data_IF_399359241501
#
_entry.id   IF_399359241501
#
_cell.length_a   1.000
_cell.length_b   1.000
_cell.length_c   1.000
_cell.angle_alpha   90.00
_cell.angle_beta   90.00
_cell.angle_gamma   90.00
#
_symmetry.space_group_name_H-M   'P 1'
#
loop_
_entity.id
_entity.type
_entity.pdbx_description
1 polymer ?
#
# COMPACT_ATOMS: atom_id res chain seq x y z
N UNK A 1 -18.16 -20.63 8.19
CA UNK A 1 -18.51 -20.37 6.50
C UNK A 1 -17.56 -19.12 6.25
N UNK A 2 -17.46 -18.35 7.15
CA UNK A 2 -16.32 -16.80 6.75
C UNK A 2 -14.92 -17.31 5.81
N UNK A 3 -14.58 -18.56 6.15
CA UNK A 3 -13.30 -18.61 5.06
C UNK A 3 -13.46 -19.07 3.70
N UNK A 4 -14.83 -19.23 3.21
CA UNK A 4 -15.27 -19.66 1.61
C UNK A 4 -14.97 -18.19 1.15
N UNK A 5 -15.53 -17.07 1.59
CA UNK A 5 -15.76 -15.86 1.07
C UNK A 5 -14.31 -14.78 1.38
N UNK A 6 -13.63 -15.11 2.64
CA UNK A 6 -13.16 -14.29 3.10
C UNK A 6 -11.76 -14.02 1.85
N UNK A 7 -11.13 -14.54 1.50
CA UNK A 7 -10.01 -14.78 0.35
C UNK A 7 -10.69 -13.66 -1.01
N UNK A 8 -11.98 -14.03 -1.62
CA UNK A 8 -12.69 -13.33 -2.41
C UNK A 8 -12.81 -11.59 -2.11
N UNK A 9 -13.71 -11.16 -0.72
CA UNK A 9 -13.75 -9.91 0.00
C UNK A 9 -12.57 -9.51 0.05
N UNK A 10 -11.46 -9.82 0.00
CA UNK A 10 -10.46 -9.16 0.40
C UNK A 10 -9.80 -9.05 -1.13
N UNK A 11 -10.03 -9.55 -1.71
CA UNK A 11 -9.39 -9.34 -3.20
C UNK A 11 -10.13 -8.33 -3.61
N UNK A 12 -11.64 -8.30 -3.80
CA UNK A 12 -12.80 -7.31 -4.15
C UNK A 12 -12.18 -5.83 -3.72
N UNK A 13 -11.93 -5.57 -2.15
CA UNK A 13 -11.60 -4.34 -1.29
C UNK A 13 -10.77 -3.87 -1.97
N UNK A 14 -9.57 -4.84 -1.88
CA UNK A 14 -7.98 -4.75 -3.24
C UNK A 14 -8.33 -4.29 -4.50
N UNK A 15 -9.16 -4.49 -4.99
CA UNK A 15 -9.55 -4.17 -6.27
C UNK A 15 -9.80 -2.59 -6.52
N UNK A 16 -10.77 -2.63 -5.09
CA UNK A 16 -11.48 -0.93 -5.55
C UNK A 16 -10.85 -0.48 -4.81
N UNK A 17 -10.11 -0.46 -3.93
CA UNK A 17 -9.08 0.46 -3.51
C UNK A 17 -7.87 0.91 -4.04
N UNK A 18 -7.25 -0.09 -4.94
CA UNK A 18 -6.71 0.12 -6.33
C UNK A 18 -7.16 0.74 -7.22
N UNK A 19 -8.59 0.76 -8.04
CA UNK A 19 -8.84 1.58 -8.80
C UNK A 19 -9.02 3.36 -8.33
N UNK A 20 -9.85 2.91 -7.42
CA UNK A 20 -9.40 4.72 -6.56
C UNK A 20 -8.33 5.61 -6.36
N UNK A 21 -7.20 4.27 -5.96
CA UNK A 21 -5.76 5.07 -6.17
C UNK A 21 -5.59 5.63 -7.47
N UNK A 22 -5.67 4.97 -8.47
CA UNK A 22 -5.42 4.99 -9.72
C UNK A 22 -5.97 6.62 -9.91
N UNK A 23 -7.25 6.61 -10.30
CA UNK A 23 -8.02 7.56 -10.36
C UNK A 23 -7.68 8.82 -9.37
N UNK A 24 -7.60 8.43 -8.37
CA UNK A 24 -7.31 10.05 -7.58
C UNK A 24 -6.32 9.99 -6.70
N UNK A 25 -5.66 9.23 -6.52
CA UNK A 25 -4.05 8.87 -5.38
C UNK A 25 -4.70 9.27 -4.18
N UNK A 26 -6.17 8.79 -3.70
CA UNK A 26 -6.57 8.80 -1.94
C UNK A 26 -7.26 7.16 -1.39
N UNK A 27 -6.95 7.12 -0.18
CA UNK A 27 -7.38 5.87 0.06
C UNK A 27 -8.94 6.07 0.40
N UNK A 28 -9.17 5.20 0.15
CA UNK A 28 -11.13 4.75 -0.19
C UNK A 28 -11.39 4.69 1.13
N UNK A 29 -12.49 5.27 1.27
CA UNK A 29 -13.05 5.23 2.96
C UNK A 29 -14.00 3.83 3.29
N UNK A 30 -14.37 3.29 4.26
CA UNK A 30 -15.21 2.33 4.61
C UNK A 30 -16.67 2.41 4.05
N UNK A 31 -16.98 3.76 3.80
CA UNK A 31 -18.55 3.84 3.49
C UNK A 31 -18.40 3.80 1.60
N UNK A 32 -17.47 4.10 1.15
CA UNK A 32 -17.15 3.98 -0.21
C UNK A 32 -17.26 2.47 -0.46
N UNK A 33 -16.64 1.76 0.20
CA UNK A 33 -16.72 0.26 0.31
C UNK A 33 -17.42 -0.48 0.07
N UNK A 34 -18.16 0.08 1.45
CA UNK A 34 -19.57 -0.40 1.18
C UNK A 34 -20.49 0.19 0.26
N UNK A 35 -20.36 1.18 -0.45
CA UNK A 35 -21.19 1.44 -1.77
C UNK A 35 -20.89 0.74 -2.86
N UNK A 36 -19.82 0.33 -2.67
CA UNK A 36 -19.01 -0.03 -3.91
C UNK A 36 -19.39 -2.00 -3.98
N UNK A 37 -19.28 -2.70 -2.67
CA UNK A 37 -19.55 -4.00 -2.42
C UNK A 37 -20.93 -4.46 -2.29
N UNK A 38 -21.67 -3.12 -1.59
CA UNK A 38 -23.63 -3.15 -1.67
C UNK A 38 -23.52 -4.06 0.17
N UNK A 39 -22.12 -4.23 1.01
CA UNK A 39 -22.26 -5.07 1.97
C UNK A 39 -21.24 -4.18 3.16
N UNK A 40 -21.88 -4.19 4.30
CA UNK A 40 -21.56 -2.99 5.25
C UNK A 40 -19.94 -3.49 5.85
N UNK A 41 -19.16 -2.61 6.40
CA UNK A 41 -18.01 -2.86 6.92
C UNK A 41 -18.54 -2.94 8.81
N UNK A 42 -18.21 -4.46 9.51
CA UNK A 42 -18.54 -4.14 10.18
C UNK A 42 -17.40 -3.65 11.51
N UNK A 43 -17.46 -2.72 11.61
CA UNK A 43 -16.27 -2.15 12.29
C UNK A 43 -16.38 -1.88 14.09
N UNK A 44 -17.67 -2.44 14.49
CA UNK A 44 -17.82 -2.03 15.98
C UNK A 44 -18.12 -3.91 16.40
N UNK A 45 -18.33 -4.59 15.84
CA UNK A 45 -18.31 -6.07 15.98
C UNK A 45 -20.07 -6.25 16.61
N UNK A 46 -21.13 -5.25 15.78
CA UNK A 46 -22.01 -5.29 16.60
C UNK A 46 -23.40 -6.06 15.43
N UNK A 47 -22.60 -6.45 14.09
CA UNK A 47 -23.42 -6.67 13.23
C UNK A 47 -23.40 -8.27 12.94
N UNK A 48 -25.22 -8.92 12.94
CA UNK A 48 -25.12 -10.48 13.11
C UNK A 48 -25.45 -10.69 11.44
N UNK A 49 -25.81 -10.09 10.57
CA UNK A 49 -25.59 -10.03 9.16
C UNK A 49 -24.70 -10.21 8.68
N UNK A 50 -24.23 -10.65 6.72
CA UNK A 50 -23.41 -10.61 6.32
C UNK A 50 -22.96 -9.06 6.54
N UNK A 51 -21.61 -9.39 6.68
CA UNK A 51 -20.49 -7.91 6.57
C UNK A 51 -18.86 -8.38 6.41
N UNK A 52 -18.50 -7.12 5.77
CA UNK A 52 -17.16 -7.20 5.69
C UNK A 52 -16.32 -7.16 6.72
N UNK A 53 -15.66 -8.10 7.93
CA UNK A 53 -14.47 -7.67 8.61
C UNK A 53 -13.65 -6.61 8.71
N UNK A 54 -13.40 -6.60 10.07
CA UNK A 54 -12.06 -5.15 10.08
C UNK A 54 -10.91 -6.35 9.66
N UNK A 55 -10.77 -7.19 9.51
CA UNK A 55 -9.65 -8.04 9.69
C UNK A 55 -9.63 -8.41 7.97
N UNK A 56 -11.08 -8.35 7.20
CA UNK A 56 -10.86 -8.79 5.54
C UNK A 56 -10.56 -6.84 4.87
N UNK A 57 -10.73 -6.06 5.47
CA UNK A 57 -10.82 -4.14 4.82
C UNK A 57 -9.13 -4.58 5.10
N UNK A 58 -8.47 -4.38 6.50
CA UNK A 58 -7.06 -4.42 6.80
C UNK A 58 -6.44 -5.08 5.91
N UNK A 59 -6.38 -6.44 5.32
CA UNK A 59 -5.96 -7.14 4.38
C UNK A 59 -6.09 -6.59 3.37
N UNK A 60 -7.13 -6.25 2.79
CA UNK A 60 -7.15 -5.40 1.12
C UNK A 60 -6.25 -4.39 0.97
N UNK A 61 -6.29 -3.91 2.14
CA UNK A 61 -5.18 -2.64 2.05
C UNK A 61 -3.75 -3.08 2.30
N UNK A 62 -3.33 -3.97 2.77
CA UNK A 62 -2.02 -4.99 2.65
C UNK A 62 -1.40 -5.05 1.18
N UNK A 63 -2.25 -5.86 0.56
CA UNK A 63 -2.91 -6.27 -0.63
C UNK A 63 -2.38 -4.91 -1.60
N UNK A 64 -3.06 -4.05 -1.62
CA UNK A 64 -2.90 -2.50 -1.90
C UNK A 64 -1.11 -2.01 -2.17
N UNK A 65 -0.70 -2.14 -0.87
CA UNK A 65 0.91 -1.59 -0.44
C UNK A 65 1.45 -2.64 -1.24
N UNK A 66 1.62 -3.89 -1.23
CA UNK A 66 2.22 -5.04 -2.11
C UNK A 66 2.07 -4.00 -3.48
N UNK A 67 1.05 -4.31 -3.87
CA UNK A 67 0.79 -3.87 -5.56
C UNK A 67 1.62 -2.51 -6.56
N UNK A 68 1.14 -1.47 -4.93
CA UNK A 68 1.79 0.16 -4.68
C UNK A 68 3.23 -0.54 -5.10
N UNK A 69 4.06 -1.20 -4.64
CA UNK A 69 5.53 -0.97 -4.34
C UNK A 69 5.83 -1.77 -6.04
N UNK A 70 5.09 -3.09 -7.10
CA UNK A 70 5.34 -3.00 -7.89
C UNK A 70 4.93 -1.91 -9.08
N UNK A 71 4.15 -1.01 -8.81
CA UNK A 71 3.99 0.24 -9.95
C UNK A 71 5.02 0.91 -9.28
N UNK A 72 5.35 1.49 -8.13
CA UNK A 72 6.46 2.20 -8.11
C UNK A 72 7.76 1.83 -9.19
N UNK A 73 8.11 0.89 -8.63
CA UNK A 73 9.32 0.06 -9.62
C UNK A 73 9.35 0.33 -10.84
N UNK A 74 8.03 -0.71 -11.43
CA UNK A 74 7.69 0.18 -13.10
C UNK A 74 7.49 1.39 -13.26
N UNK A 75 7.03 2.25 -12.63
CA UNK A 75 7.13 3.51 -12.94
C UNK A 75 8.31 3.70 -12.86
N UNK A 76 9.43 3.65 -12.43
CA UNK A 76 11.03 3.98 -12.73
C UNK A 76 11.99 3.42 -13.74
N UNK A 77 11.39 2.15 -13.84
CA UNK A 77 11.85 1.70 -15.48
C UNK A 77 11.20 2.35 -16.66
N UNK A 78 9.92 3.18 -16.74
CA UNK A 78 9.64 3.63 -17.47
C UNK A 78 9.74 5.46 -17.49
N UNK A 79 11.06 5.85 -16.40
CA UNK A 79 11.28 7.16 -16.49
C UNK A 79 10.33 7.77 -15.65
N UNK A 80 9.16 7.37 -14.73
CA UNK A 80 8.46 8.41 -13.97
C UNK A 80 8.55 8.44 -12.47
N UNK A 81 9.69 9.30 -12.23
CA UNK A 81 10.29 9.21 -11.16
C UNK A 81 9.69 10.21 -9.92
N UNK A 82 8.46 10.31 -10.55
CA UNK A 82 7.84 11.40 -9.52
C UNK A 82 6.41 10.29 -9.06
N UNK A 83 6.14 9.30 -9.80
CA UNK A 83 5.00 8.86 -9.24
C UNK A 83 5.73 7.66 -7.91
N UNK A 84 6.84 7.58 -8.40
CA UNK A 84 7.30 6.56 -6.61
C UNK A 84 6.92 7.48 -5.34
N UNK A 85 7.40 8.75 -5.49
CA UNK A 85 7.26 9.44 -4.55
C UNK A 85 6.28 9.85 -3.81
N UNK A 86 5.07 9.68 -4.52
CA UNK A 86 3.79 10.01 -4.05
C UNK A 86 3.29 8.75 -3.61
N UNK A 87 3.81 7.53 -4.32
CA UNK A 87 3.45 6.22 -3.67
C UNK A 87 3.71 6.13 -2.19
N UNK A 88 5.33 6.57 -2.28
CA UNK A 88 5.93 6.80 -1.04
C UNK A 88 5.22 7.37 0.41
N UNK A 89 4.65 8.54 -0.01
CA UNK A 89 3.80 9.25 0.94
C UNK A 89 2.40 8.93 1.38
N UNK A 90 1.80 7.97 0.36
CA UNK A 90 0.63 7.74 0.72
C UNK A 90 0.67 6.64 1.23
N UNK A 91 1.74 5.42 1.02
CA UNK A 91 1.91 4.43 1.84
C UNK A 91 2.39 4.65 3.64
N UNK A 92 3.17 5.80 3.47
CA UNK A 92 3.43 6.22 5.28
C UNK A 92 2.08 6.91 5.62
N UNK A 93 1.50 7.76 4.82
CA UNK A 93 0.05 8.20 5.66
C UNK A 93 -0.71 7.01 6.30
N UNK A 94 -1.02 5.75 5.03
CA UNK A 94 -1.44 4.18 5.51
C UNK A 94 -1.15 4.18 6.82
N UNK A 95 0.12 3.51 6.99
CA UNK A 95 1.07 3.20 7.93
C UNK A 95 0.52 3.78 9.20
N UNK A 96 0.86 5.16 9.12
CA UNK A 96 0.70 5.82 10.52
C UNK A 96 -1.01 6.15 11.15
N UNK A 97 -1.67 5.72 9.31
CA UNK A 97 -3.49 5.95 9.69
C UNK A 97 -3.68 4.17 10.50
N UNK A 98 -2.98 3.28 10.44
CA UNK A 98 -3.06 1.96 10.79
C UNK A 98 -2.17 2.01 12.40
N UNK A 99 -0.82 2.98 12.63
CA UNK A 99 -0.77 2.99 13.70
C UNK A 99 -1.24 3.79 15.19
N UNK A 100 -2.34 5.02 14.71
CA UNK A 100 -3.00 5.19 14.95
C UNK A 100 -4.18 4.05 15.59
N UNK A 101 -4.97 3.57 15.10
CA UNK A 101 -5.77 2.09 14.94
C UNK A 101 -4.97 1.07 16.38
N UNK A 102 -5.19 1.39 17.38
CA UNK A 102 -4.67 0.79 18.58
C UNK A 102 -5.41 -0.33 18.73
N UNK A 103 -4.98 -1.05 17.48
CA UNK A 103 -5.91 -2.84 17.54
C UNK A 103 -5.82 -3.55 18.66
N UNK A 104 -6.69 -3.68 19.57
CA UNK A 104 -6.78 -4.73 20.82
C UNK A 104 -6.46 -6.01 20.25
N UNK A 105 -6.44 -6.01 18.63
CA UNK A 105 -6.12 -7.75 18.65
C UNK A 105 -5.18 -8.37 18.25
N UNK A 106 -4.84 -9.07 19.19
CA UNK A 106 -3.47 -9.62 18.86
C UNK A 106 -2.81 -10.17 17.56
N UNK A 107 -3.70 -10.85 17.15
CA UNK A 107 -3.66 -11.55 15.74
C UNK A 107 -3.25 -10.52 14.55
N UNK A 108 -4.56 -9.08 14.34
CA UNK A 108 -3.89 -8.42 13.40
C UNK A 108 -2.29 -7.53 13.74
N UNK A 109 -2.04 -7.50 14.74
CA UNK A 109 -0.80 -6.93 15.11
C UNK A 109 0.09 -7.94 14.88
N UNK A 110 0.42 -9.60 14.94
CA UNK A 110 1.55 -10.38 14.63
C UNK A 110 1.48 -10.35 12.49
N UNK A 111 0.21 -10.00 12.15
CA UNK A 111 0.41 -9.81 11.04
C UNK A 111 0.66 -8.71 10.23
N UNK A 112 0.59 -7.34 11.02
CA UNK A 112 0.62 -6.04 10.92
C UNK A 112 2.37 -6.13 11.33
N UNK A 113 3.01 -7.08 12.08
CA UNK A 113 4.46 -7.41 12.23
C UNK A 113 4.73 -7.71 10.95
N UNK A 114 4.21 -8.57 10.40
CA UNK A 114 3.99 -9.21 9.15
C UNK A 114 4.42 -8.35 8.14
N UNK A 115 3.86 -7.08 8.12
CA UNK A 115 4.02 -5.95 7.25
C UNK A 115 5.41 -5.09 7.30
N UNK A 116 5.53 -4.93 8.45
CA UNK A 116 6.84 -4.21 9.01
C UNK A 116 8.07 -5.16 8.44
N UNK A 117 7.86 -6.85 8.98
CA UNK A 117 8.96 -7.65 8.37
C UNK A 117 8.64 -7.87 7.12
N UNK A 118 7.56 -7.57 6.16
CA UNK A 118 7.46 -7.97 4.89
C UNK A 118 8.38 -7.53 4.14
N UNK A 119 9.58 -8.17 3.86
CA UNK A 119 10.57 -7.32 3.39
C UNK A 119 11.06 -6.51 2.36
N UNK A 120 9.84 -6.42 1.51
CA UNK A 120 9.04 -5.97 0.29
C UNK A 120 8.82 -4.57 1.04
N UNK A 121 8.03 -4.33 1.83
CA UNK A 121 8.45 -2.94 2.47
C UNK A 121 9.02 -1.93 3.06
N UNK A 122 9.57 -2.57 3.40
CA UNK A 122 10.90 -1.82 3.63
C UNK A 122 12.36 -2.68 2.88
N UNK A 123 12.16 -3.15 1.89
CA UNK A 123 13.49 -2.94 0.76
C UNK A 123 12.21 -1.91 -0.01
N UNK A 124 11.33 -1.57 -0.28
CA UNK A 124 10.10 -0.39 -0.61
C UNK A 124 11.43 0.53 -0.58
N UNK A 125 11.43 1.00 0.98
CA UNK A 125 11.55 2.42 1.72
C UNK A 125 13.39 1.81 1.33
N UNK A 126 14.15 1.21 1.33
CA UNK A 126 15.58 0.93 1.12
C UNK A 126 15.72 1.21 -0.54
N UNK A 127 15.09 0.47 -1.63
CA UNK A 127 15.32 0.64 -2.31
C UNK A 127 14.87 1.90 -3.10
N UNK A 128 14.13 2.74 -2.64
CA UNK A 128 13.43 4.15 -2.79
C UNK A 128 15.20 4.89 -2.71
N UNK A 129 15.37 4.55 -1.63
CA UNK A 129 16.75 5.14 -0.99
C UNK A 129 18.15 4.66 -2.44
N UNK A 130 17.53 3.05 -2.25
CA UNK A 130 18.66 2.73 -3.92
C UNK A 130 18.50 3.25 -4.90
N UNK A 131 16.94 3.76 -5.14
CA UNK A 131 16.80 4.77 -6.92
C UNK A 131 17.37 5.87 -6.67
N UNK A 132 16.57 6.60 -5.38
CA UNK A 132 17.54 8.19 -5.45
C UNK A 132 19.38 7.80 -4.96
N UNK A 133 19.61 6.50 -5.01
CA UNK A 133 21.08 6.95 -4.58
C UNK A 133 21.83 6.68 -6.30
N UNK A 134 20.89 5.57 -6.61
CA UNK A 134 21.25 5.60 -8.42
C UNK A 134 21.16 6.33 -8.84
N UNK A 135 20.02 7.59 -8.70
CA UNK A 135 19.88 8.69 -9.56
C UNK A 135 21.35 9.87 -9.41
N UNK A 136 21.70 9.63 -7.87
CA UNK A 136 22.50 10.81 -7.41
C UNK A 136 23.86 10.11 -8.15
N UNK A 137 24.12 8.91 -8.23
CA UNK A 137 25.57 7.93 -9.01
C UNK A 137 25.25 8.12 -10.50
N UNK A 138 24.32 8.11 -11.16
CA UNK A 138 24.16 8.56 -13.14
C UNK A 138 24.11 9.53 -12.69
N UNK A 139 23.91 10.64 -12.36
CA UNK A 139 24.27 12.21 -12.53
C UNK A 139 25.44 12.53 -11.68
N UNK A 140 26.28 11.73 -10.96
CA UNK A 140 27.90 11.76 -10.13
C UNK A 140 28.33 11.70 -11.72
N UNK A 141 27.92 10.28 -12.33
CA UNK A 141 29.08 9.98 -13.50
C UNK A 141 28.30 10.71 -14.81
N UNK A 142 27.87 10.98 -14.67
CA UNK A 142 27.62 12.38 -16.19
C UNK A 142 28.29 13.66 -15.67
N UNK A 143 28.21 14.48 -14.58
CA UNK A 143 28.62 15.09 -14.07
C UNK A 143 30.34 14.75 -13.95
N UNK A 144 30.75 14.16 -14.06
CA UNK A 144 32.44 13.84 -14.15
C UNK A 144 32.79 13.52 -15.50
N UNK A 145 32.08 13.33 -16.20
CA UNK A 145 32.51 12.98 -17.52
C UNK A 145 32.25 13.82 -17.90
N UNK A 146 31.31 15.35 -17.98
CA UNK A 146 31.41 16.86 -18.43
C UNK A 146 32.58 17.77 -18.12
N UNK A 147 33.04 17.13 -16.89
CA UNK A 147 34.47 17.92 -16.27
C UNK A 147 35.62 17.49 -16.79
N UNK A 148 35.93 16.10 -17.37
CA UNK A 148 37.11 15.79 -17.78
C UNK A 148 37.39 15.54 -19.32
N UNK A 149 36.78 16.75 -19.98
CA UNK A 149 36.92 17.58 -21.05
C UNK A 149 37.09 18.72 -21.23
N UNK A 150 37.53 18.81 -20.55
CA UNK A 150 38.49 20.48 -20.31
C UNK A 150 39.99 20.17 -20.06
#
# INVERSE_FOLDING_TARGET
YNELWTRVVQSSIFLASFAVYLSSERLVTSDEIESMLGVRVNLKNDLQDFHISLDEFLHGYIMLTNELSRLAINSVTLGDYDRPLRISKFVKELYMGFQLLNLKNDSLRKKFDGIKASSKLKFAFDYFFYCYFLKLFSLAILYKVQYQED
#
